data_IF_511779681050
#
_entry.id   IF_511779681050
#
_cell.length_a   1.000
_cell.length_b   1.000
_cell.length_c   1.000
_cell.angle_alpha   90.00
_cell.angle_beta   90.00
_cell.angle_gamma   90.00
#
_symmetry.space_group_name_H-M   'P 1'
#
loop_
_entity.id
_entity.type
_entity.pdbx_description
1 polymer ?
#
# COMPACT_ATOMS: atom_id res chain seq x y z
N UNK A 1 3.42 -12.43 50.20
CA UNK A 1 3.38 -12.86 48.36
C UNK A 1 4.06 -11.76 47.94
N UNK A 2 5.18 -11.32 47.17
CA UNK A 2 5.62 -10.32 45.94
C UNK A 2 5.48 -10.96 44.75
N UNK A 3 4.53 -10.22 44.27
CA UNK A 3 4.45 -10.45 42.66
C UNK A 3 5.87 -9.91 42.03
N UNK A 4 6.69 -11.00 41.75
CA UNK A 4 7.90 -10.87 40.63
C UNK A 4 7.28 -10.34 39.59
N UNK A 5 7.38 -8.64 39.13
CA UNK A 5 6.87 -8.53 37.74
C UNK A 5 8.35 -9.01 36.83
N UNK A 6 7.82 -10.08 35.98
CA UNK A 6 8.54 -10.62 35.08
C UNK A 6 9.13 -9.39 34.00
N UNK A 7 10.10 -9.06 34.23
CA UNK A 7 10.81 -7.99 33.38
C UNK A 7 11.25 -9.18 32.48
N UNK A 8 10.08 -8.95 31.52
CA UNK A 8 10.57 -9.57 29.88
C UNK A 8 11.89 -8.92 29.08
N UNK A 9 12.77 -9.04 29.56
CA UNK A 9 14.18 -8.29 28.93
C UNK A 9 13.85 -8.89 27.27
N UNK A 10 13.65 -8.38 26.70
CA UNK A 10 13.49 -8.18 25.61
C UNK A 10 14.90 -8.28 24.63
N UNK A 11 15.48 -9.13 24.93
CA UNK A 11 16.74 -9.11 24.15
C UNK A 11 16.40 -10.09 22.00
N UNK A 12 16.16 -8.79 21.83
CA UNK A 12 16.17 -8.60 19.99
C UNK A 12 15.79 -6.61 19.72
N UNK A 13 16.82 -6.30 19.40
CA UNK A 13 16.58 -5.15 18.87
C UNK A 13 15.48 -5.10 17.58
N UNK A 14 14.41 -4.91 17.37
CA UNK A 14 14.11 -5.42 16.80
C UNK A 14 13.43 -4.04 15.85
N UNK A 15 14.69 -3.56 15.15
CA UNK A 15 14.10 -2.15 13.97
C UNK A 15 13.31 -2.49 13.30
N UNK A 16 12.41 -1.11 13.25
CA UNK A 16 11.62 -0.90 12.16
C UNK A 16 11.97 -1.18 11.15
N UNK A 17 11.80 -1.64 9.74
CA UNK A 17 12.34 -1.66 8.79
C UNK A 17 12.12 -0.19 7.86
N UNK A 18 12.62 0.41 7.60
CA UNK A 18 12.57 1.90 6.73
C UNK A 18 12.16 1.78 5.50
N UNK A 19 12.01 -0.13 5.16
CA UNK A 19 11.43 -0.37 3.59
C UNK A 19 10.17 -0.54 4.22
N UNK A 20 9.73 -0.82 5.12
CA UNK A 20 8.52 -1.46 4.95
C UNK A 20 7.66 -0.45 5.68
N UNK A 21 7.78 0.92 6.35
CA UNK A 21 6.95 2.02 6.82
C UNK A 21 7.22 2.44 5.15
N UNK A 22 8.16 3.11 4.40
CA UNK A 22 7.85 3.44 3.15
C UNK A 22 6.94 3.06 2.19
N UNK A 23 6.94 1.42 2.23
CA UNK A 23 5.28 1.02 1.79
C UNK A 23 4.44 0.90 2.25
N UNK A 24 3.82 0.53 3.77
CA UNK A 24 3.18 0.91 4.09
C UNK A 24 2.28 2.86 3.63
N UNK A 25 3.50 3.43 3.98
CA UNK A 25 3.08 5.25 3.15
C UNK A 25 2.56 4.95 2.13
N UNK A 26 3.16 4.79 0.97
CA UNK A 26 3.19 4.72 -0.24
C UNK A 26 1.64 4.03 -0.50
N UNK A 27 1.15 2.37 -0.04
CA UNK A 27 0.06 1.92 -0.09
C UNK A 27 -1.37 2.75 0.84
N UNK A 28 -0.81 3.20 1.51
CA UNK A 28 -1.68 4.82 2.20
C UNK A 28 -2.10 5.85 1.23
N UNK A 29 -0.44 6.64 0.56
CA UNK A 29 -1.16 7.21 -0.26
C UNK A 29 -1.80 6.58 -1.66
N UNK A 30 -1.72 5.63 -2.36
CA UNK A 30 -2.30 5.22 -3.09
C UNK A 30 -3.96 4.99 -2.92
N UNK A 31 -3.70 4.21 -1.45
CA UNK A 31 -5.66 4.26 -1.22
C UNK A 31 -6.25 5.49 -1.09
N UNK A 32 -5.36 6.69 -0.95
CA UNK A 32 -6.38 7.90 -0.73
C UNK A 32 -6.55 8.05 -2.23
N UNK A 33 -5.39 8.36 -3.02
CA UNK A 33 -5.52 8.54 -4.94
C UNK A 33 -6.55 7.96 -5.39
N UNK A 34 -6.81 6.17 -5.21
CA UNK A 34 -7.86 5.67 -5.70
C UNK A 34 -9.02 6.23 -5.12
N UNK A 35 -9.53 6.62 -4.07
CA UNK A 35 -10.41 6.90 -3.15
C UNK A 35 -10.82 8.45 -4.09
N UNK A 36 -10.09 9.55 -4.41
CA UNK A 36 -9.77 10.91 -4.54
C UNK A 36 -10.19 10.14 -6.20
N UNK A 37 -9.46 9.72 -6.82
CA UNK A 37 -10.32 9.17 -8.33
C UNK A 37 -11.55 8.88 -8.89
N UNK A 38 -11.98 7.89 -7.47
CA UNK A 38 -13.34 7.52 -8.00
C UNK A 38 -14.56 8.32 -7.60
N UNK A 39 -13.99 10.13 -6.23
CA UNK A 39 -14.99 10.71 -5.81
C UNK A 39 -15.00 11.47 -7.28
N UNK A 40 -13.88 12.08 -8.07
CA UNK A 40 -13.82 12.75 -9.10
C UNK A 40 -14.61 12.52 -9.99
N UNK A 41 -14.17 11.09 -10.35
CA UNK A 41 -15.24 10.23 -11.87
C UNK A 41 -16.67 10.29 -11.60
N UNK A 42 -16.73 9.88 -10.13
CA UNK A 42 -18.57 10.46 -9.84
C UNK A 42 -18.88 11.32 -10.30
N UNK A 43 -17.91 12.56 -9.64
CA UNK A 43 -18.81 14.08 -10.32
C UNK A 43 -18.53 14.41 -11.63
N UNK A 44 -17.87 13.86 -12.76
CA UNK A 44 -17.56 14.32 -13.87
C UNK A 44 -18.84 13.12 -14.86
N UNK A 45 -19.89 12.36 -13.52
CA UNK A 45 -20.83 11.63 -14.34
C UNK A 45 -20.56 10.45 -15.73
N UNK A 46 -19.27 10.44 -15.69
CA UNK A 46 -18.55 9.50 -16.51
C UNK A 46 -18.14 10.01 -18.12
N UNK A 47 -17.77 11.24 -17.88
CA UNK A 47 -17.15 12.11 -18.85
C UNK A 47 -15.35 12.06 -18.17
N UNK A 48 -15.26 11.33 -17.81
CA UNK A 48 -13.79 10.85 -16.93
C UNK A 48 -12.59 11.90 -18.30
N UNK A 49 -12.28 12.38 -18.31
CA UNK A 49 -11.61 13.20 -18.71
C UNK A 49 -9.84 12.04 -18.73
N UNK A 50 -9.15 12.48 -19.92
CA UNK A 50 -8.23 11.81 -20.17
C UNK A 50 -7.10 11.99 -18.82
N UNK A 51 -7.46 12.92 -18.81
CA UNK A 51 -6.43 13.27 -17.34
C UNK A 51 -6.39 12.55 -15.91
N UNK A 52 -7.77 11.98 -16.25
CA UNK A 52 -8.06 11.44 -14.89
C UNK A 52 -7.74 9.60 -14.88
N UNK A 53 -7.80 9.54 -16.12
CA UNK A 53 -6.97 7.72 -16.81
C UNK A 53 -5.39 7.89 -16.54
N UNK A 54 -5.06 9.46 -16.79
CA UNK A 54 -3.51 9.30 -16.25
C UNK A 54 -3.28 9.66 -15.24
N UNK A 55 -3.86 10.29 -14.56
CA UNK A 55 -3.52 10.16 -13.16
C UNK A 55 -4.17 8.81 -12.46
N UNK A 56 -4.93 8.42 -12.74
CA UNK A 56 -5.17 6.92 -12.21
C UNK A 56 -3.82 6.05 -12.84
N UNK A 57 -3.30 5.65 -13.95
CA UNK A 57 -1.61 5.46 -14.09
C UNK A 57 -0.62 5.71 -13.23
N UNK A 58 -0.90 6.98 -13.01
CA UNK A 58 0.64 7.42 -12.19
C UNK A 58 0.37 6.45 -10.74
N UNK A 59 -0.87 6.46 -10.21
CA UNK A 59 -1.39 5.88 -8.98
C UNK A 59 -0.79 4.31 -8.89
N UNK A 60 -1.24 3.35 -10.00
CA UNK A 60 -1.33 2.24 -10.70
C UNK A 60 0.67 2.64 -10.38
N UNK A 61 1.27 3.24 -11.46
CA UNK A 61 2.74 2.93 -11.30
C UNK A 61 3.24 2.31 -9.69
N UNK A 62 2.83 3.74 -9.19
CA UNK A 62 2.79 4.14 -7.48
C UNK A 62 2.94 2.70 -6.70
N UNK A 63 1.30 2.29 -6.83
CA UNK A 63 1.33 0.65 -6.44
C UNK A 63 2.17 -0.37 -6.14
N UNK A 64 2.32 -0.55 -7.93
CA UNK A 64 3.43 -1.83 -8.10
C UNK A 64 4.79 -1.36 -7.24
N UNK A 65 5.00 0.07 -7.20
CA UNK A 65 6.34 0.34 -6.81
C UNK A 65 6.31 -0.20 -5.07
N UNK A 66 5.41 0.20 -4.44
CA UNK A 66 4.80 -0.06 -3.43
C UNK A 66 4.78 -1.22 -2.73
N UNK A 67 4.61 -1.91 -4.03
CA UNK A 67 4.35 -3.57 -3.65
C UNK A 67 5.79 -4.44 -4.03
N UNK A 68 6.59 -3.83 -4.71
CA UNK A 68 7.94 -4.62 -4.76
C UNK A 68 9.05 -3.97 -3.64
N UNK A 69 8.31 -2.80 -3.14
CA UNK A 69 9.22 -2.52 -1.56
C UNK A 69 8.40 -2.93 -0.46
N UNK A 70 7.53 -3.30 -0.75
CA UNK A 70 6.86 -4.41 0.46
C UNK A 70 7.39 -5.76 1.04
N UNK A 71 7.63 -6.35 -0.91
CA UNK A 71 8.31 -7.79 -0.81
C UNK A 71 9.64 -7.58 -0.37
N UNK A 72 9.95 -6.82 -0.55
CA UNK A 72 11.40 -6.53 -0.20
C UNK A 72 11.46 -6.44 1.08
N UNK A 73 10.72 -5.50 1.45
CA UNK A 73 10.76 -5.28 3.33
C UNK A 73 10.34 -6.44 3.91
N UNK A 74 9.19 -7.31 3.39
CA UNK A 74 9.48 -8.75 3.94
C UNK A 74 10.47 -9.79 3.92
N UNK A 75 11.53 -9.64 2.82
CA UNK A 75 12.43 -10.29 2.61
C UNK A 75 13.71 -9.87 4.16
N UNK A 76 13.62 -8.66 4.73
CA UNK A 76 14.89 -8.56 5.69
C UNK A 76 14.55 -9.19 6.83
N UNK A 77 15.62 -9.65 7.66
CA UNK A 77 15.70 -10.71 8.80
C UNK A 77 15.48 -9.76 10.04
N UNK A 78 15.01 -10.41 11.03
CA UNK A 78 14.96 -9.49 12.52
C UNK A 78 14.22 -8.20 12.27
N UNK A 79 13.29 -8.16 11.81
CA UNK A 79 11.86 -6.74 11.73
C UNK A 79 10.05 -7.41 12.43
N UNK A 80 9.64 -6.52 12.76
CA UNK A 80 8.42 -6.40 13.02
C UNK A 80 7.85 -6.98 11.40
N UNK A 81 7.13 -7.86 10.92
CA UNK A 81 6.61 -8.04 9.93
C UNK A 81 5.70 -7.28 9.54
N UNK A 82 5.03 -7.05 10.55
CA UNK A 82 3.39 -6.52 10.43
C UNK A 82 3.25 -5.01 9.72
N UNK A 83 4.16 -4.08 9.69
CA UNK A 83 4.02 -3.19 8.81
C UNK A 83 4.60 -3.52 7.31
N UNK A 84 5.61 -4.09 6.84
CA UNK A 84 5.69 -4.58 5.73
C UNK A 84 4.79 -5.57 4.87
N UNK A 85 4.04 -6.38 5.63
CA UNK A 85 2.81 -7.48 5.37
C UNK A 85 1.79 -6.40 4.98
N UNK A 86 1.55 -5.62 6.05
CA UNK A 86 0.03 -4.84 5.57
C UNK A 86 0.63 -4.25 4.54
N UNK A 87 1.11 -2.87 4.33
CA UNK A 87 1.70 -2.45 3.01
C UNK A 87 1.96 -3.26 1.66
N UNK A 88 2.41 -4.51 1.84
CA UNK A 88 2.53 -5.62 0.65
C UNK A 88 1.25 -5.72 0.42
N UNK A 89 0.39 -6.16 1.03
CA UNK A 89 -1.26 -6.79 1.21
C UNK A 89 -1.85 -5.74 0.23
N UNK A 90 -1.83 -4.37 0.84
CA UNK A 90 -2.90 -3.04 0.66
C UNK A 90 -2.26 -2.96 -0.71
N UNK A 91 -0.89 -2.38 -1.21
CA UNK A 91 -0.46 -2.03 -2.59
C UNK A 91 -0.79 -3.16 -3.75
N UNK A 92 -0.71 -4.71 -3.14
CA UNK A 92 -1.04 -5.55 -4.11
C UNK A 92 -2.55 -5.90 -4.38
N UNK A 93 -3.46 -5.67 -3.51
CA UNK A 93 -4.97 -5.70 -3.24
C UNK A 93 -5.00 -4.06 -4.90
N UNK A 94 -4.61 -2.84 -4.83
CA UNK A 94 -4.78 -1.88 -5.19
C UNK A 94 -3.99 -1.85 -6.93
N UNK A 95 -3.08 -2.20 -6.73
CA UNK A 95 -2.86 -2.95 -8.17
C UNK A 95 -3.84 -3.72 -8.82
N UNK A 96 -4.20 -4.49 -8.45
CA UNK A 96 -5.00 -6.28 -8.96
C UNK A 96 -6.27 -5.45 -9.34
N UNK A 97 -6.89 -4.19 -8.48
CA UNK A 97 -8.02 -3.45 -8.45
C UNK A 97 -7.91 -2.52 -9.60
N UNK A 98 -6.98 -1.56 -9.90
CA UNK A 98 -6.47 -0.71 -10.96
C UNK A 98 -6.11 -1.27 -12.27
N UNK A 99 -5.76 -2.49 -12.21
CA UNK A 99 -5.57 -3.33 -13.38
C UNK A 99 -6.73 -3.99 -13.81
N UNK A 100 -7.54 -4.30 -13.03
CA UNK A 100 -9.28 -4.43 -13.48
C UNK A 100 -10.28 -3.58 -13.87
N UNK A 101 -9.78 -2.27 -13.66
CA UNK A 101 -10.65 -1.37 -13.86
C UNK A 101 -9.95 -0.59 -15.28
N UNK A 102 -8.20 -0.78 -15.45
CA UNK A 102 -8.31 -0.37 -16.88
C UNK A 102 -8.29 -1.54 -17.35
N UNK A 103 -8.42 -2.45 -17.18
CA UNK A 103 -9.12 -3.59 -18.45
C UNK A 103 -10.55 -3.36 -18.76
N UNK A 104 -10.99 -3.17 -18.21
CA UNK A 104 -12.64 -2.84 -18.10
C UNK A 104 -12.84 -1.53 -18.81
N UNK A 105 -12.11 -0.66 -18.87
CA UNK A 105 -12.39 1.02 -19.54
C UNK A 105 -11.60 0.66 -21.00
N UNK A 106 -10.78 -0.39 -21.41
CA UNK A 106 -10.16 -0.42 -22.51
C UNK A 106 -11.47 -1.04 -23.40
N UNK A 107 -12.59 -1.91 -22.86
CA UNK A 107 -13.32 -2.61 -23.47
C UNK A 107 -14.68 -2.04 -23.31
N UNK A 108 -14.79 -1.25 -22.87
CA UNK A 108 -16.15 -0.57 -22.75
C UNK A 108 -16.07 0.46 -24.15
#
# INVERSE_FOLDING_TARGET
MLKKRKEVFKFTGRSHSVKGIAAAVIGGLGTAGLLVLFILSSVYRGEGSILLGAAGMIVFVLTITGFILGVRACMEKEIYYTAPITGMVINGILSIVLFILYITGLFL
#
